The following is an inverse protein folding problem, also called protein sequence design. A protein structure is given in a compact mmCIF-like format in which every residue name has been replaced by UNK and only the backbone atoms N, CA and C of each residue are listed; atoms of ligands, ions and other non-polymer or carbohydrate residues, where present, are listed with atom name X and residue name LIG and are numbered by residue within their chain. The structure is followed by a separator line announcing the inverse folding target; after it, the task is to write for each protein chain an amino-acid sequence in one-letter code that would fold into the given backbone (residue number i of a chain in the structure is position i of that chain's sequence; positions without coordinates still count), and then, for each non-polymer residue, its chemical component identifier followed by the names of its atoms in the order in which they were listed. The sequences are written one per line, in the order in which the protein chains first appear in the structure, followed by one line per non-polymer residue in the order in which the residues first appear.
data_IF_308514961628
#
_entry.id   IF_308514961628
#
_cell.length_a   1.000
_cell.length_b   1.000
_cell.length_c   1.000
_cell.angle_alpha   90.00
_cell.angle_beta   90.00
_cell.angle_gamma   90.00
#
_symmetry.space_group_name_H-M   'P 1'
#
loop_
_entity.id
_entity.type
_entity.pdbx_description
1 polymer ?
#
# COMPACT_ATOMS: atom_id res chain seq x y z
N UNK A 1 -0.03 -40.69 -38.19
CA UNK A 1 0.36 -39.70 -37.93
C UNK A 1 1.55 -38.95 -38.42
N UNK A 2 2.54 -40.14 -38.88
CA UNK A 2 3.51 -39.26 -40.02
C UNK A 2 3.28 -38.60 -41.10
N UNK A 3 1.99 -39.44 -41.61
CA UNK A 3 1.78 -39.18 -43.36
C UNK A 3 -0.11 -37.92 -43.81
N UNK A 4 0.26 -37.66 -42.95
CA UNK A 4 -1.11 -36.79 -42.44
C UNK A 4 -0.55 -35.22 -42.20
N UNK A 5 -1.61 -34.45 -42.90
CA UNK A 5 -1.72 -33.51 -42.25
C UNK A 5 -2.48 -32.70 -40.91
N UNK A 6 -1.17 -32.13 -40.20
CA UNK A 6 -1.54 -32.06 -38.56
C UNK A 6 -2.47 -30.48 -38.78
N UNK A 7 -4.43 -30.66 -38.93
CA UNK A 7 -4.71 -29.83 -38.52
C UNK A 7 -4.93 -29.31 -36.63
N UNK A 8 -3.62 -28.77 -36.42
CA UNK A 8 -3.91 -28.41 -34.93
C UNK A 8 -4.88 -27.11 -35.00
N UNK A 9 -5.06 -26.04 -35.99
CA UNK A 9 -5.64 -24.72 -35.22
C UNK A 9 -6.98 -25.74 -35.13
N UNK A 10 -7.88 -26.43 -36.03
CA UNK A 10 -9.45 -26.87 -35.48
C UNK A 10 -9.24 -27.70 -34.76
N UNK A 11 -8.42 -28.77 -34.27
CA UNK A 11 -8.10 -29.16 -33.06
C UNK A 11 -8.36 -28.25 -31.87
N UNK A 12 -7.69 -27.29 -31.70
CA UNK A 12 -7.53 -26.12 -30.57
C UNK A 12 -9.08 -25.24 -30.33
N UNK A 13 -9.56 -25.42 -31.65
CA UNK A 13 -11.07 -24.93 -31.87
C UNK A 13 -12.09 -25.60 -31.22
N UNK A 14 -12.02 -26.80 -31.78
CA UNK A 14 -12.61 -27.49 -31.29
C UNK A 14 -12.84 -28.11 -30.01
N UNK A 15 -11.63 -28.03 -29.21
CA UNK A 15 -11.64 -27.88 -27.73
C UNK A 15 -12.14 -26.80 -27.04
N UNK A 16 -12.26 -25.99 -27.57
CA UNK A 16 -12.54 -24.78 -27.04
C UNK A 16 -14.27 -24.30 -26.93
N UNK A 17 -14.37 -25.27 -28.32
CA UNK A 17 -16.00 -25.12 -28.77
C UNK A 17 -16.65 -26.34 -27.67
N UNK A 18 -15.92 -27.16 -26.89
CA UNK A 18 -15.98 -28.17 -25.90
C UNK A 18 -15.77 -27.83 -24.78
N UNK A 19 -15.37 -26.38 -24.75
CA UNK A 19 -15.34 -25.99 -23.42
C UNK A 19 -14.01 -25.97 -22.27
N UNK A 20 -13.07 -25.99 -23.40
CA UNK A 20 -11.80 -25.76 -22.70
C UNK A 20 -11.22 -24.67 -22.66
N UNK A 21 -11.14 -24.02 -21.09
CA UNK A 21 -10.20 -23.00 -21.06
C UNK A 21 -8.93 -22.61 -20.62
N UNK A 22 -8.57 -23.96 -20.86
CA UNK A 22 -6.68 -23.74 -20.42
C UNK A 22 -5.71 -24.97 -20.82
N UNK A 23 -5.05 -24.49 -21.57
CA UNK A 23 -4.57 -25.39 -22.55
C UNK A 23 -2.81 -25.10 -21.81
N UNK A 24 -1.94 -26.86 -21.62
CA UNK A 24 -0.66 -26.65 -21.43
C UNK A 24 0.47 -27.29 -22.57
N UNK A 25 1.17 -26.82 -22.90
CA UNK A 25 2.23 -26.91 -24.04
C UNK A 25 2.85 -27.73 -23.06
N UNK A 26 2.97 -29.27 -23.79
CA UNK A 26 4.30 -30.05 -22.61
C UNK A 26 5.04 -30.08 -23.77
N UNK A 27 6.83 -29.35 -23.99
CA UNK A 27 7.36 -29.54 -24.85
C UNK A 27 8.41 -28.52 -24.51
N UNK A 28 9.70 -28.77 -24.99
CA UNK A 28 10.93 -27.91 -24.32
C UNK A 28 10.79 -26.18 -25.13
N UNK A 29 9.66 -25.80 -25.21
CA UNK A 29 9.79 -24.41 -26.10
C UNK A 29 8.35 -24.14 -25.40
N UNK A 30 7.55 -23.04 -25.95
CA UNK A 30 6.46 -22.41 -26.17
C UNK A 30 5.86 -21.85 -27.58
N UNK A 31 6.29 -23.01 -28.39
CA UNK A 31 5.79 -21.91 -29.88
C UNK A 31 4.10 -22.96 -29.98
N UNK A 32 3.58 -23.88 -29.22
CA UNK A 32 2.64 -24.44 -29.71
C UNK A 32 1.64 -23.17 -28.47
N UNK A 33 2.35 -22.68 -27.40
CA UNK A 33 1.45 -21.99 -26.85
C UNK A 33 1.24 -20.41 -27.56
N UNK A 34 1.96 -19.75 -28.58
CA UNK A 34 1.68 -18.98 -29.43
C UNK A 34 0.84 -19.05 -30.48
N UNK A 35 0.97 -20.32 -30.96
CA UNK A 35 -0.07 -20.78 -32.12
C UNK A 35 -1.74 -20.87 -31.44
N UNK A 36 -1.26 -21.70 -30.24
CA UNK A 36 -2.77 -21.86 -29.15
C UNK A 36 -3.96 -20.05 -29.16
N UNK A 37 -2.54 -19.36 -28.54
CA UNK A 37 -3.49 -18.01 -28.75
C UNK A 37 -3.77 -17.12 -29.92
N UNK A 38 -2.78 -17.17 -30.59
CA UNK A 38 -3.44 -17.15 -32.11
C UNK A 38 -4.64 -17.70 -32.83
N UNK A 39 -4.77 -18.91 -32.21
CA UNK A 39 -5.83 -19.79 -32.60
C UNK A 39 -7.48 -19.04 -32.04
N UNK A 40 -6.99 -18.77 -30.73
CA UNK A 40 -8.41 -18.46 -29.85
C UNK A 40 -8.61 -17.06 -29.83
N UNK A 41 -7.81 -16.13 -30.42
CA UNK A 41 -7.66 -14.59 -30.42
C UNK A 41 -7.71 -13.87 -29.33
N UNK A 42 -7.97 -12.62 -29.08
CA UNK A 42 -7.97 -12.02 -27.63
C UNK A 42 -8.80 -12.05 -27.09
N UNK A 43 -10.05 -11.92 -27.44
CA UNK A 43 -11.16 -11.49 -27.16
C UNK A 43 -11.80 -13.27 -26.30
N UNK A 44 -10.40 -13.90 -26.10
CA UNK A 44 -10.93 -15.18 -25.03
C UNK A 44 -10.33 -14.92 -23.89
N UNK A 45 -11.03 -15.41 -22.80
CA UNK A 45 -10.15 -15.83 -21.44
C UNK A 45 -9.48 -16.82 -21.17
N UNK A 46 -9.61 -17.63 -22.20
CA UNK A 46 -8.81 -19.20 -22.12
C UNK A 46 -7.21 -18.58 -21.73
N UNK A 47 -6.87 -19.14 -21.00
CA UNK A 47 -5.10 -19.49 -20.67
C UNK A 47 -4.86 -20.56 -21.45
N UNK A 48 -3.34 -20.22 -21.89
CA UNK A 48 -2.43 -21.07 -22.25
C UNK A 48 -1.00 -20.81 -22.44
N UNK A 49 -0.30 -21.71 -21.28
CA UNK A 49 0.94 -21.65 -20.41
C UNK A 49 1.85 -22.81 -21.32
N UNK A 50 3.24 -22.72 -21.16
CA UNK A 50 4.11 -23.47 -21.40
C UNK A 50 4.79 -24.35 -20.25
N UNK A 51 4.92 -26.04 -20.37
CA UNK A 51 5.57 -26.38 -19.49
C UNK A 51 6.86 -26.39 -19.59
N UNK A 52 7.72 -26.18 -20.54
CA UNK A 52 8.98 -25.82 -20.42
C UNK A 52 9.15 -24.35 -21.28
N UNK A 53 10.50 -23.68 -21.24
CA UNK A 53 10.87 -22.90 -21.82
C UNK A 53 12.61 -22.77 -22.51
N UNK A 54 12.89 -22.71 -23.72
CA UNK A 54 13.92 -23.06 -24.30
C UNK A 54 14.86 -22.03 -23.44
N UNK A 55 16.02 -22.15 -22.56
CA UNK A 55 17.31 -21.43 -22.05
C UNK A 55 16.42 -20.99 -20.35
N UNK A 56 15.42 -21.66 -19.65
CA UNK A 56 15.00 -21.22 -18.59
C UNK A 56 15.91 -22.91 -18.09
N UNK A 57 15.46 -22.98 -16.84
CA UNK A 57 16.20 -23.71 -15.74
C UNK A 57 14.47 -24.93 -15.84
N UNK A 58 14.56 -25.78 -16.03
CA UNK A 58 12.97 -26.72 -16.13
C UNK A 58 12.32 -27.00 -14.95
N UNK A 59 13.10 -26.70 -13.64
CA UNK A 59 11.95 -26.69 -12.94
C UNK A 59 11.30 -25.13 -12.34
N UNK A 60 11.76 -23.66 -12.80
CA UNK A 60 11.43 -22.86 -12.86
C UNK A 60 10.26 -22.72 -13.56
N UNK A 61 10.69 -23.12 -14.73
CA UNK A 61 9.72 -22.85 -16.12
C UNK A 61 8.13 -23.77 -15.65
N UNK A 62 8.20 -24.46 -15.43
CA UNK A 62 7.43 -25.48 -15.05
C UNK A 62 6.64 -25.16 -14.00
N UNK A 63 7.27 -24.81 -12.44
CA UNK A 63 6.43 -24.01 -11.88
C UNK A 63 5.92 -22.53 -12.08
N UNK A 64 6.51 -21.97 -13.10
CA UNK A 64 5.98 -20.63 -13.84
C UNK A 64 4.35 -20.88 -14.22
N UNK A 65 5.03 -22.03 -15.14
CA UNK A 65 3.61 -22.93 -16.12
C UNK A 65 2.35 -23.30 -15.37
N UNK A 66 2.86 -23.69 -14.43
CA UNK A 66 1.79 -24.27 -13.15
C UNK A 66 0.88 -23.35 -12.22
N UNK A 67 2.02 -21.88 -12.04
CA UNK A 67 1.33 -20.77 -11.33
C UNK A 67 0.82 -20.00 -12.34
N UNK A 68 0.86 -19.73 -14.14
CA UNK A 68 0.33 -19.21 -14.75
C UNK A 68 -1.45 -20.14 -14.79
N UNK A 69 -1.59 -20.72 -14.82
CA UNK A 69 -2.90 -21.85 -15.00
C UNK A 69 -2.99 -21.57 -13.65
N UNK A 70 -2.68 -21.74 -12.39
CA UNK A 70 -3.29 -21.60 -11.24
C UNK A 70 -3.64 -20.14 -10.90
N UNK A 71 -3.13 -18.96 -11.40
CA UNK A 71 -3.55 -17.28 -11.28
C UNK A 71 -5.15 -17.69 -12.23
N UNK A 72 -4.86 -18.09 -13.35
CA UNK A 72 -6.44 -18.50 -14.35
C UNK A 72 -7.11 -19.13 -13.53
N UNK A 73 -6.91 -19.59 -12.62
CA UNK A 73 -8.45 -20.47 -11.65
C UNK A 73 -8.37 -21.80 -12.05
N UNK A 74 -7.54 -22.32 -12.81
CA UNK A 74 -7.13 -23.69 -12.86
C UNK A 74 -6.83 -24.70 -11.17
N UNK A 75 -7.14 -25.22 -11.04
CA UNK A 75 -6.75 -26.15 -9.78
C UNK A 75 -5.57 -26.83 -9.79
N UNK A 76 -4.35 -26.08 -9.69
CA UNK A 76 -3.25 -27.12 -9.41
C UNK A 76 -3.34 -27.70 -7.73
N UNK A 77 -3.26 -28.84 -7.76
CA UNK A 77 -2.84 -29.72 -6.55
C UNK A 77 -1.18 -29.37 -5.84
N UNK A 78 -0.83 -28.37 -5.43
CA UNK A 78 0.11 -27.84 -4.44
C UNK A 78 0.70 -28.42 -3.53
N UNK A 79 -0.37 -29.81 -2.82
CA UNK A 79 0.20 -30.88 -2.01
C UNK A 79 1.15 -32.03 -2.43
N UNK A 80 0.79 -32.52 -3.62
CA UNK A 80 1.24 -33.65 -4.50
C UNK A 80 2.84 -32.83 -4.60
N UNK A 81 3.26 -31.76 -5.04
CA UNK A 81 4.42 -31.38 -5.10
C UNK A 81 5.26 -30.91 -4.31
N UNK A 82 4.94 -30.64 -3.01
CA UNK A 82 5.53 -30.85 -1.29
C UNK A 82 5.44 -32.21 -1.43
N UNK A 83 5.37 -33.18 -1.07
CA UNK A 83 4.90 -34.24 -0.95
C UNK A 83 6.42 -35.23 0.00
N UNK A 84 6.58 -35.47 0.19
CA UNK A 84 8.07 -35.87 1.34
C UNK A 84 9.06 -35.04 1.69
N UNK A 85 8.52 -33.37 0.99
CA UNK A 85 9.74 -32.84 1.23
C UNK A 85 9.68 -32.15 2.66
N UNK A 86 8.44 -32.53 3.98
CA UNK A 86 8.36 -32.13 5.09
C UNK A 86 8.02 -30.12 4.92
N UNK A 87 7.79 -29.78 4.13
CA UNK A 87 7.19 -28.38 3.69
C UNK A 87 5.92 -28.16 4.41
N UNK A 88 5.76 -26.79 5.31
CA UNK A 88 4.84 -26.46 5.99
C UNK A 88 3.80 -25.30 5.59
N UNK A 89 2.61 -25.57 5.69
CA UNK A 89 1.92 -23.71 5.14
C UNK A 89 2.54 -23.14 6.18
N UNK A 90 2.80 -21.69 5.72
CA UNK A 90 2.84 -20.95 6.86
C UNK A 90 1.99 -19.67 6.12
N UNK A 91 1.61 -18.82 7.24
CA UNK A 91 0.80 -17.77 6.95
C UNK A 91 1.30 -16.61 6.90
N UNK A 92 1.64 -15.78 5.51
CA UNK A 92 1.75 -14.54 5.35
C UNK A 92 1.33 -13.54 5.06
N UNK A 93 1.64 -12.48 5.78
CA UNK A 93 0.86 -10.98 6.10
C UNK A 93 -0.02 -10.55 4.80
N UNK A 94 -1.69 -10.95 5.15
CA UNK A 94 -2.43 -11.01 4.41
C UNK A 94 -2.26 -9.42 3.56
N UNK A 95 -2.35 -8.14 4.07
CA UNK A 95 -2.32 -6.77 3.83
C UNK A 95 -1.68 -5.85 3.15
N UNK A 96 -1.27 -5.93 2.08
CA UNK A 96 -0.64 -4.27 1.81
C UNK A 96 -1.46 -3.17 1.47
N UNK A 97 -1.51 -2.61 2.93
CA UNK A 97 -2.04 -1.43 3.12
C UNK A 97 -1.33 -0.49 2.16
N UNK A 98 -2.31 0.33 1.65
CA UNK A 98 -2.07 1.26 0.81
C UNK A 98 -1.97 2.40 1.89
N UNK A 99 -0.63 2.80 2.47
CA UNK A 99 -0.89 4.08 3.46
C UNK A 99 -0.87 5.37 3.16
N UNK A 100 -2.35 5.52 2.93
CA UNK A 100 -3.22 7.01 2.87
C UNK A 100 -3.67 7.46 3.95
N UNK A 101 -3.30 8.87 4.34
CA UNK A 101 -3.51 9.26 5.49
C UNK A 101 -5.05 9.90 5.07
N UNK A 102 -6.24 9.46 5.28
CA UNK A 102 -7.51 10.12 5.18
C UNK A 102 -7.79 10.66 6.67
N UNK A 103 -7.14 11.40 7.52
CA UNK A 103 -7.49 12.34 8.89
C UNK A 103 -7.49 13.60 8.24
N UNK A 104 -8.44 14.49 8.73
CA UNK A 104 -8.43 15.84 8.38
C UNK A 104 -7.69 16.88 8.68
N UNK A 105 -6.76 17.24 7.85
CA UNK A 105 -5.64 18.40 7.73
C UNK A 105 -6.18 19.47 8.20
N UNK A 106 -6.34 19.91 9.96
CA UNK A 106 -6.45 21.22 10.63
C UNK A 106 -5.56 22.36 9.13
N UNK A 107 -6.83 22.71 9.16
CA UNK A 107 -6.25 24.48 8.32
C UNK A 107 -5.38 24.90 9.26
N UNK A 108 -4.40 25.57 9.42
CA UNK A 108 -3.27 26.26 9.94
C UNK A 108 -3.61 27.70 10.68
N UNK A 109 -4.36 27.87 10.81
CA UNK A 109 -5.51 28.54 11.43
C UNK A 109 -5.82 28.31 12.97
N UNK A 110 -5.24 28.72 14.58
CA UNK A 110 -5.83 28.24 15.70
C UNK A 110 -7.45 28.69 15.43
N UNK A 111 -8.28 27.69 15.52
CA UNK A 111 -9.29 27.11 15.51
C UNK A 111 -9.81 28.07 16.55
N UNK A 112 -11.14 28.89 16.32
CA UNK A 112 -12.07 29.48 17.27
C UNK A 112 -12.15 28.87 18.04
N UNK A 113 -11.42 28.96 19.24
CA UNK A 113 -11.18 28.01 20.53
C UNK A 113 -12.62 28.34 21.11
N UNK A 114 -13.58 29.92 21.05
CA UNK A 114 -14.78 30.06 21.20
C UNK A 114 -15.87 29.33 20.90
N UNK A 115 -16.01 28.53 19.67
CA UNK A 115 -16.56 27.29 19.66
C UNK A 115 -16.37 25.97 20.05
N UNK A 116 -15.31 26.07 20.83
CA UNK A 116 -15.91 24.92 22.16
C UNK A 116 -15.15 24.85 23.29
N UNK A 117 -15.90 26.24 24.21
CA UNK A 117 -16.48 27.21 25.35
C UNK A 117 -15.04 27.51 26.20
N UNK A 118 -13.88 28.20 24.96
CA UNK A 118 -12.60 28.05 25.76
C UNK A 118 -12.40 30.00 25.33
N UNK A 119 -11.60 30.15 26.62
CA UNK A 119 -11.18 31.93 26.37
C UNK A 119 -10.01 31.79 25.16
N UNK A 120 -10.18 32.82 24.42
CA UNK A 120 -8.78 32.81 22.99
C UNK A 120 -7.60 33.39 24.33
N UNK A 121 -6.73 32.68 24.19
CA UNK A 121 -5.46 33.69 24.45
C UNK A 121 -4.67 34.49 23.73
N UNK A 122 -5.39 35.09 22.57
CA UNK A 122 -4.84 35.86 21.72
C UNK A 122 -3.45 36.51 21.48
N UNK A 123 -2.94 34.95 21.61
CA UNK A 123 -1.24 35.72 21.08
C UNK A 123 -0.76 34.48 20.27
N UNK A 124 0.11 34.48 19.13
CA UNK A 124 0.60 34.14 18.27
C UNK A 124 1.07 32.54 18.42
N UNK A 125 1.48 32.15 19.58
CA UNK A 125 1.97 30.97 20.29
C UNK A 125 0.80 30.26 21.06
N UNK A 126 -0.01 30.68 21.43
CA UNK A 126 -1.30 30.57 22.34
C UNK A 126 -2.53 30.08 22.16
N UNK A 127 -3.39 29.08 22.09
CA UNK A 127 -4.60 29.44 21.32
C UNK A 127 -5.47 29.71 22.27
N UNK A 128 -5.86 28.71 23.47
CA UNK A 128 -6.55 29.06 24.73
C UNK A 128 -5.71 28.95 25.89
N UNK A 129 -6.61 29.91 26.82
CA UNK A 129 -6.88 29.92 28.60
C UNK A 129 -7.86 29.32 28.56
N UNK A 130 -7.46 28.49 29.98
CA UNK A 130 -8.59 27.23 30.57
C UNK A 130 -8.12 27.82 32.32
N UNK A 131 -9.62 28.38 32.57
CA UNK A 131 -9.15 28.34 34.30
C UNK A 131 -9.72 27.24 34.96
N UNK A 132 -8.62 26.59 36.14
CA UNK A 132 -8.63 25.55 36.47
C UNK A 132 -9.29 25.28 37.21
N UNK A 133 -10.66 24.60 37.31
CA UNK A 133 -11.49 24.10 38.80
C UNK A 133 -10.70 23.90 39.94
N UNK A 134 -11.38 24.88 41.11
CA UNK A 134 -11.03 24.37 42.42
C UNK A 134 -9.68 25.54 43.17
N UNK A 135 -9.05 26.19 42.09
CA UNK A 135 -7.69 27.36 42.11
C UNK A 135 -8.20 28.54 41.29
N UNK A 136 -7.08 29.53 41.60
CA UNK A 136 -7.02 30.78 41.01
C UNK A 136 -6.03 30.49 39.72
N UNK A 137 -5.43 29.37 39.31
CA UNK A 137 -4.72 28.92 38.20
C UNK A 137 -5.83 29.07 36.59
N UNK A 138 -4.76 29.23 35.76
CA UNK A 138 -4.84 29.25 34.50
C UNK A 138 -4.06 28.60 33.91
N UNK A 139 -4.42 27.50 32.93
CA UNK A 139 -3.87 27.04 31.70
C UNK A 139 -3.67 27.42 30.51
N UNK A 140 -2.35 27.93 30.32
CA UNK A 140 -2.27 28.26 28.72
C UNK A 140 -1.93 27.12 27.80
N UNK A 141 -2.39 27.21 26.86
CA UNK A 141 -2.00 26.01 25.55
C UNK A 141 -2.14 26.02 24.04
N UNK A 142 -1.29 25.65 23.79
CA UNK A 142 -0.90 26.57 22.25
C UNK A 142 0.07 24.88 21.34
N UNK A 143 -0.24 24.97 20.04
CA UNK A 143 0.51 24.01 19.00
C UNK A 143 1.51 24.61 18.46
N UNK A 144 2.63 23.88 18.90
CA UNK A 144 3.69 24.55 18.07
C UNK A 144 4.73 23.76 17.03
N UNK A 145 4.64 23.90 15.61
CA UNK A 145 5.13 23.32 14.72
C UNK A 145 5.95 24.20 13.22
N UNK A 146 6.68 23.72 13.27
CA UNK A 146 7.36 24.40 11.40
C UNK A 146 6.32 24.45 10.97
N UNK A 147 5.12 24.01 10.49
CA UNK A 147 3.94 23.53 9.66
C UNK A 147 3.45 25.18 9.95
N UNK A 148 3.45 25.61 11.49
CA UNK A 148 2.43 26.81 11.27
C UNK A 148 3.42 28.01 12.21
N UNK A 149 4.21 27.84 12.39
CA UNK A 149 5.64 28.87 12.74
C UNK A 149 7.08 28.16 12.16
N UNK A 150 6.74 28.34 10.44
CA UNK A 150 8.20 28.13 10.07
C UNK A 150 9.65 29.13 10.49
N UNK A 151 9.09 30.57 11.30
CA UNK A 151 10.35 31.01 11.83
C UNK A 151 11.17 30.00 13.20
N UNK A 152 10.56 29.55 13.62
CA UNK A 152 10.84 28.77 14.34
C UNK A 152 12.24 27.86 13.67
N UNK A 153 12.41 27.73 12.83
CA UNK A 153 13.39 26.86 11.55
C UNK A 153 15.03 27.40 11.87
N UNK A 154 14.71 28.89 12.26
CA UNK A 154 15.46 30.15 12.21
C UNK A 154 16.86 29.81 13.46
N UNK A 155 15.80 29.29 14.47
CA UNK A 155 16.54 29.46 15.90
C UNK A 155 16.89 27.54 16.15
N UNK A 156 18.30 27.66 15.67
CA UNK A 156 18.93 25.91 15.55
C UNK A 156 20.13 25.93 16.37
N UNK A 157 20.09 25.10 17.13
CA UNK A 157 21.51 24.87 17.88
C UNK A 157 22.09 23.18 18.01
N UNK A 158 23.13 23.00 17.14
CA UNK A 158 23.51 21.62 17.20
C UNK A 158 22.76 20.68 15.69
N UNK A 159 22.13 21.62 15.03
CA UNK A 159 21.41 20.79 13.79
C UNK A 159 20.07 20.49 14.06
N UNK A 160 19.49 20.55 15.41
CA UNK A 160 18.45 20.66 16.09
C UNK A 160 17.46 22.09 16.14
N UNK A 161 15.98 21.88 15.56
CA UNK A 161 15.24 23.44 15.86
C UNK A 161 15.01 23.33 17.41
N UNK A 162 15.19 24.37 18.15
CA UNK A 162 15.12 24.47 19.64
C UNK A 162 13.70 25.48 19.61
N UNK A 163 13.15 25.84 20.48
CA UNK A 163 12.37 26.71 20.51
C UNK A 163 13.40 28.14 21.40
N UNK A 164 12.97 29.08 21.09
CA UNK A 164 14.52 30.32 21.97
C UNK A 164 13.78 30.43 23.48
N UNK A 165 14.87 30.81 23.82
CA UNK A 165 14.69 30.77 25.51
C UNK A 165 14.09 32.10 25.87
N UNK A 166 14.31 33.48 24.61
CA UNK A 166 12.80 34.36 25.02
C UNK A 166 11.52 34.19 24.64
N UNK A 167 11.69 32.83 23.91
CA UNK A 167 10.13 32.94 23.82
C UNK A 167 9.31 32.08 25.08
N UNK A 168 10.54 31.65 25.96
CA UNK A 168 9.32 31.05 27.23
C UNK A 168 9.08 32.12 28.08
N UNK A 169 10.17 33.70 27.99
CA UNK A 169 9.57 34.84 28.46
C UNK A 169 8.50 35.21 27.59
N UNK A 170 8.04 35.44 26.74
CA UNK A 170 7.55 35.99 25.77
C UNK A 170 5.98 35.21 26.21
N UNK A 171 6.03 33.87 26.73
CA UNK A 171 4.69 32.80 27.16
C UNK A 171 4.58 33.26 28.59
N UNK A 172 5.62 33.82 29.25
CA UNK A 172 5.40 33.96 30.92
C UNK A 172 4.41 35.50 30.88
N UNK A 173 4.87 36.54 30.36
CA UNK A 173 4.75 37.81 30.14
C UNK A 173 2.79 37.59 29.63
N UNK A 174 3.01 36.79 28.69
CA UNK A 174 1.32 37.19 28.21
C UNK A 174 0.48 35.83 29.24
N UNK A 175 1.25 35.11 29.86
CA UNK A 175 0.63 34.49 31.50
C UNK A 175 0.26 35.34 32.42
N UNK A 176 0.79 36.61 32.63
CA UNK A 176 1.25 37.76 33.58
C UNK A 176 -0.41 38.63 33.00
N UNK A 177 -0.02 38.90 32.06
CA UNK A 177 -1.55 39.78 31.39
C UNK A 177 -2.40 39.33 31.32
N UNK A 178 -2.56 37.43 31.39
CA UNK A 178 -3.94 37.00 31.33
C UNK A 178 -4.52 36.48 32.91
N UNK A 179 -3.50 36.80 33.75
CA UNK A 179 -4.02 37.11 35.24
C UNK A 179 -4.10 38.23 35.66
N UNK A 180 -3.65 39.68 35.01
CA UNK A 180 -3.63 41.04 35.48
C UNK A 180 -2.66 40.99 36.48
N UNK A 181 -1.43 40.49 35.97
CA UNK A 181 -0.19 40.62 37.45
C UNK A 181 0.78 41.20 36.42
#
# INVERSE_FOLDING_TARGET
HVRGTVRYADGVRALAEAGADAFLELGPGAVLTALTRQTLGDDTDAVAAPALRARHDEQTALLTGLAELHVAGVRVDWTAWFEGTGARRTDVPTYPWQHRAYWPRPLAHAGDVAGAGLVPARHPLLGAAVSLADSDGVLLTGRMSLRTHPWLADHTMGGMVLFPATGFLELAVRAGDQVGC
#
